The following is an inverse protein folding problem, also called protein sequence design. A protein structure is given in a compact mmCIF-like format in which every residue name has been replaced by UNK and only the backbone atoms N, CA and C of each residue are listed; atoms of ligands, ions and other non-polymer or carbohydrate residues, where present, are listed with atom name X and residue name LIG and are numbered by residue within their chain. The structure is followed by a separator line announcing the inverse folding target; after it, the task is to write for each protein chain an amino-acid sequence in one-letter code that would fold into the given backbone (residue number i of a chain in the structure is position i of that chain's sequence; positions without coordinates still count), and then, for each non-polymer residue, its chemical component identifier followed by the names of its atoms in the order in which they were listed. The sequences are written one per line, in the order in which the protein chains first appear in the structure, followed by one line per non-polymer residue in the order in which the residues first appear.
data_IF_926058156280
#
_entry.id   IF_926058156280
#
_cell.length_a   1.000
_cell.length_b   1.000
_cell.length_c   1.000
_cell.angle_alpha   90.00
_cell.angle_beta   90.00
_cell.angle_gamma   90.00
#
_symmetry.space_group_name_H-M   'P 1'
#
loop_
_entity.id
_entity.type
_entity.pdbx_description
1 polymer ?
#
# COMPACT_ATOMS: atom_id res chain seq x y z
N UNK A 1 -6.42 14.86 12.07
CA UNK A 1 -6.02 15.78 10.92
C UNK A 1 -4.62 16.25 10.31
N UNK A 2 -4.05 17.32 11.57
CA UNK A 2 -2.64 17.52 11.28
C UNK A 2 -1.83 16.23 11.20
N UNK A 3 -1.94 14.91 12.08
CA UNK A 3 -0.97 13.98 11.77
C UNK A 3 -1.52 13.31 10.36
N UNK A 4 -2.19 13.22 10.00
CA UNK A 4 -2.58 12.98 8.66
C UNK A 4 -1.92 13.39 7.67
N UNK A 5 -2.08 14.93 7.74
CA UNK A 5 -0.95 15.81 7.14
C UNK A 5 0.44 15.78 6.83
N UNK A 6 0.52 15.78 8.15
CA UNK A 6 2.01 15.22 8.77
C UNK A 6 2.55 14.02 8.12
N UNK A 7 1.57 13.03 7.70
CA UNK A 7 2.03 11.47 6.75
C UNK A 7 1.77 11.79 5.64
N UNK A 8 1.08 12.38 5.14
CA UNK A 8 0.93 12.47 3.73
C UNK A 8 2.15 13.78 2.87
N UNK A 9 2.75 14.56 3.81
CA UNK A 9 3.71 15.33 3.57
C UNK A 9 5.23 14.40 3.68
N UNK A 10 5.02 13.69 4.75
CA UNK A 10 6.56 12.95 4.96
C UNK A 10 6.38 11.37 3.23
N UNK A 11 5.41 11.52 3.57
CA UNK A 11 5.43 9.95 2.03
C UNK A 11 5.53 10.78 0.92
N UNK A 12 5.74 12.06 0.37
CA UNK A 12 6.44 12.54 -0.90
C UNK A 12 7.18 11.84 -0.61
N UNK A 13 7.58 10.92 -1.92
CA UNK A 13 9.05 10.69 -2.32
C UNK A 13 9.62 12.19 -2.34
N UNK A 14 11.05 12.15 -2.69
CA UNK A 14 12.02 13.34 -3.19
C UNK A 14 11.95 12.99 -4.44
N UNK A 15 10.98 13.34 -5.42
CA UNK A 15 10.88 13.23 -7.05
C UNK A 15 11.67 13.96 -7.72
N UNK A 16 12.43 13.93 -8.41
CA UNK A 16 13.10 15.15 -9.23
C UNK A 16 11.93 15.97 -9.94
N UNK A 17 10.66 15.81 -9.51
CA UNK A 17 9.22 16.62 -9.97
C UNK A 17 9.63 17.90 -9.44
N UNK A 18 8.61 19.20 -9.78
CA UNK A 18 8.46 19.92 -9.36
C UNK A 18 7.37 20.20 -8.29
N UNK A 19 7.24 20.51 -7.00
CA UNK A 19 6.09 20.24 -6.08
C UNK A 19 5.00 21.36 -6.46
N UNK A 20 3.58 20.48 -7.14
CA UNK A 20 2.54 20.62 -7.19
C UNK A 20 1.40 21.05 -5.88
N UNK A 21 1.74 22.08 -5.36
CA UNK A 21 1.02 21.89 -3.87
C UNK A 21 -0.51 22.57 -3.80
N UNK A 22 -0.89 22.67 -4.90
CA UNK A 22 -2.05 23.03 -5.25
C UNK A 22 -3.46 21.89 -5.22
N UNK A 23 -2.68 20.41 -5.95
CA UNK A 23 -3.67 19.38 -6.04
C UNK A 23 -3.40 19.05 -3.89
N UNK A 24 -3.11 19.34 -3.30
CA UNK A 24 -2.77 18.85 -1.81
C UNK A 24 -4.28 18.96 -0.90
N UNK A 25 -4.81 20.13 -1.26
CA UNK A 25 -5.76 20.62 -0.72
C UNK A 25 -7.42 20.41 -0.84
N UNK A 26 -7.42 19.80 -2.09
CA UNK A 26 -8.90 19.63 -1.90
C UNK A 26 -9.54 17.90 -1.81
N UNK A 27 -10.10 17.43 -0.94
CA UNK A 27 -10.90 16.25 -0.76
C UNK A 27 -12.42 16.35 -1.27
N UNK A 28 -12.60 17.00 -1.48
CA UNK A 28 -14.25 17.43 -1.79
C UNK A 28 -14.18 16.16 -2.95
N UNK A 29 -13.65 15.86 -3.97
CA UNK A 29 -14.07 14.64 -5.04
C UNK A 29 -13.38 13.45 -4.84
N UNK A 30 -13.73 12.97 -4.73
CA UNK A 30 -12.87 10.92 -4.28
C UNK A 30 -12.06 10.81 -5.39
N UNK A 31 -11.78 11.55 -6.75
CA UNK A 31 -10.80 11.46 -7.33
C UNK A 31 -9.53 12.46 -7.27
N UNK A 32 -9.83 13.39 -6.30
CA UNK A 32 -9.19 14.54 -6.15
C UNK A 32 -7.77 13.83 -5.41
N UNK A 33 -7.28 12.80 -4.69
CA UNK A 33 -6.44 12.21 -4.15
C UNK A 33 -6.04 10.75 -4.79
N UNK A 34 -6.89 10.18 -5.66
CA UNK A 34 -7.02 9.06 -6.05
C UNK A 34 -6.49 9.02 -7.47
N UNK A 35 -6.77 9.99 -8.37
CA UNK A 35 -6.48 9.98 -9.73
C UNK A 35 -4.97 10.62 -9.94
N UNK A 36 -4.22 9.39 -10.38
CA UNK A 36 -3.01 9.76 -11.02
C UNK A 36 -2.46 9.66 -12.52
N UNK A 37 -1.62 10.33 -12.93
CA UNK A 37 -0.86 10.32 -14.33
C UNK A 37 0.04 9.02 -14.45
N UNK A 38 -0.78 8.31 -15.01
CA UNK A 38 0.31 7.08 -15.70
C UNK A 38 1.78 7.16 -16.08
N UNK A 39 1.86 8.29 -16.59
CA UNK A 39 3.65 8.93 -17.19
C UNK A 39 4.00 9.73 -15.96
N UNK A 40 3.87 10.54 -15.53
CA UNK A 40 4.47 11.16 -14.56
C UNK A 40 3.92 10.85 -12.83
N UNK A 41 3.29 10.41 -12.71
CA UNK A 41 2.90 9.17 -11.04
C UNK A 41 2.20 10.98 -10.78
N UNK A 42 1.59 11.89 -11.24
CA UNK A 42 1.52 13.34 -10.40
C UNK A 42 -0.06 13.17 -10.62
N UNK A 43 -0.72 13.88 -9.79
CA UNK A 43 -2.48 13.72 -9.49
C UNK A 43 -2.88 14.59 -10.48
N UNK A 44 -4.53 14.32 -10.89
CA UNK A 44 -5.08 15.23 -11.65
C UNK A 44 -6.17 15.79 -10.69
N UNK A 45 -6.12 17.32 -11.66
CA UNK A 45 -6.87 18.20 -10.91
C UNK A 45 -8.12 18.27 -11.79
N UNK A 46 -9.47 18.21 -11.17
CA UNK A 46 -10.48 18.39 -11.76
C UNK A 46 -10.65 20.01 -12.05
N UNK A 47 -11.00 19.80 -13.52
CA UNK A 47 -11.08 22.05 -13.70
C UNK A 47 -12.20 21.78 -14.80
N UNK A 48 -13.02 22.86 -14.36
CA UNK A 48 -14.51 23.80 -14.98
C UNK A 48 -13.70 24.30 -16.00
N UNK A 49 -14.47 24.07 -17.29
CA UNK A 49 -13.89 25.08 -18.79
C UNK A 49 -15.71 25.44 -18.47
N UNK A 50 -15.67 27.49 -18.88
CA UNK A 50 -17.04 28.08 -19.36
C UNK A 50 -16.42 28.00 -20.85
N UNK A 51 -17.49 27.76 -21.49
CA UNK A 51 -17.48 27.82 -23.07
C UNK A 51 -19.18 28.76 -23.31
N UNK A 52 -19.07 28.66 -25.03
CA UNK A 52 -20.45 29.75 -24.90
C UNK A 52 -22.05 28.23 -25.06
N UNK A 53 -21.75 27.08 -25.13
CA UNK A 53 -22.14 26.15 -24.91
C UNK A 53 -22.35 25.32 -23.80
N UNK A 54 -21.92 26.00 -22.65
CA UNK A 54 -22.03 25.40 -21.18
C UNK A 54 -20.80 25.42 -20.33
N UNK A 55 -20.85 24.62 -19.36
CA UNK A 55 -20.01 24.64 -18.09
C UNK A 55 -19.36 22.68 -18.58
N UNK A 56 -18.32 22.87 -19.23
CA UNK A 56 -17.37 21.46 -19.64
C UNK A 56 -16.48 21.16 -18.18
N UNK A 57 -16.58 20.03 -17.53
CA UNK A 57 -15.93 19.55 -16.58
C UNK A 57 -14.83 18.30 -16.81
N UNK A 58 -13.53 18.81 -16.72
CA UNK A 58 -12.55 18.26 -17.04
C UNK A 58 -11.43 17.57 -16.06
N UNK A 59 -10.87 16.83 -16.05
CA UNK A 59 -8.99 16.11 -15.33
C UNK A 59 -8.03 16.34 -15.87
N UNK A 60 -7.45 17.14 -15.46
CA UNK A 60 -6.05 16.90 -16.05
C UNK A 60 -4.89 16.99 -15.07
N UNK A 61 -4.09 16.10 -15.54
CA UNK A 61 -2.58 16.41 -14.77
C UNK A 61 -2.12 17.65 -14.39
N UNK A 62 -1.71 17.52 -13.39
CA UNK A 62 -1.22 18.59 -12.47
C UNK A 62 0.47 19.29 -12.96
N UNK A 63 1.04 18.48 -13.09
CA UNK A 63 2.23 18.77 -13.71
C UNK A 63 2.41 19.12 -15.17
N UNK A 64 1.34 18.69 -16.30
CA UNK A 64 0.97 19.40 -17.27
C UNK A 64 0.43 20.82 -17.59
N UNK A 65 -0.23 20.66 -16.03
CA UNK A 65 -1.25 22.03 -15.96
C UNK A 65 -0.36 23.28 -15.69
N UNK A 66 0.56 22.71 -14.65
CA UNK A 66 1.49 23.94 -14.02
C UNK A 66 3.08 23.91 -14.65
N UNK A 67 3.06 23.19 -15.78
CA UNK A 67 4.47 23.27 -16.55
C UNK A 67 4.75 22.76 -17.78
N UNK A 68 3.63 22.66 -18.45
CA UNK A 68 3.46 22.08 -19.71
C UNK A 68 3.61 20.79 -20.11
N UNK A 69 4.46 20.70 -21.13
CA UNK A 69 5.08 19.57 -21.82
C UNK A 69 6.65 19.56 -20.87
N UNK A 70 6.78 20.17 -20.47
CA UNK A 70 8.03 20.00 -19.29
C UNK A 70 8.56 18.91 -18.83
N UNK A 71 7.55 18.77 -18.18
CA UNK A 71 7.69 17.06 -17.08
C UNK A 71 6.55 15.82 -17.30
N UNK A 72 5.62 16.37 -18.10
CA UNK A 72 4.43 15.49 -18.84
C UNK A 72 4.17 15.88 -19.98
N UNK A 73 4.93 14.96 -21.06
CA UNK A 73 4.31 14.87 -22.33
C UNK A 73 3.38 14.69 -22.97
N UNK A 74 2.61 13.34 -22.77
CA UNK A 74 1.21 12.56 -23.51
C UNK A 74 0.06 12.43 -22.57
N UNK A 75 0.10 12.70 -21.23
CA UNK A 75 -1.13 12.66 -20.22
C UNK A 75 -2.42 13.44 -20.84
N UNK A 76 -3.18 12.85 -21.13
CA UNK A 76 -4.74 13.57 -21.74
C UNK A 76 -5.27 14.51 -20.59
N UNK A 77 -6.27 14.94 -21.26
CA UNK A 77 -7.17 15.30 -20.67
C UNK A 77 -8.77 14.80 -20.51
N UNK A 78 -9.14 14.04 -19.66
CA UNK A 78 -10.36 13.31 -19.56
C UNK A 78 -11.70 14.07 -19.15
N UNK A 79 -12.46 14.11 -20.08
CA UNK A 79 -14.10 14.65 -19.83
C UNK A 79 -14.56 13.89 -18.11
N UNK A 80 -15.44 14.09 -17.37
CA UNK A 80 -15.90 13.46 -16.12
C UNK A 80 -16.71 12.48 -15.95
N UNK A 81 -17.74 12.87 -17.08
CA UNK A 81 -19.04 12.02 -17.24
C UNK A 81 -18.49 10.60 -17.86
N UNK A 82 -17.54 10.65 -18.73
CA UNK A 82 -17.06 9.54 -19.14
C UNK A 82 -16.08 8.37 -18.61
N UNK A 83 -15.57 9.28 -17.69
CA UNK A 83 -14.40 8.90 -16.81
C UNK A 83 -15.14 8.07 -15.96
N UNK A 84 -16.22 8.35 -14.95
CA UNK A 84 -16.88 8.13 -13.86
C UNK A 84 -17.49 7.21 -14.36
N UNK A 85 -18.36 6.69 -15.74
CA UNK A 85 -18.97 5.76 -16.12
C UNK A 85 -18.05 4.68 -16.04
N UNK A 86 -16.33 4.71 -16.63
CA UNK A 86 -15.55 4.13 -16.98
C UNK A 86 -15.32 3.30 -15.34
N UNK A 87 -15.11 4.13 -14.40
CA UNK A 87 -14.49 3.38 -13.21
C UNK A 87 -16.07 2.74 -12.94
N UNK A 88 -16.96 2.95 -12.97
CA UNK A 88 -18.89 2.30 -12.48
C UNK A 88 -18.52 1.24 -12.84
N UNK A 89 -18.54 1.51 -14.72
CA UNK A 89 -18.00 -0.30 -15.06
C UNK A 89 -17.18 -0.87 -14.89
N UNK A 90 -15.65 -0.77 -14.81
CA UNK A 90 -14.89 -1.36 -13.96
C UNK A 90 -15.56 -2.02 -12.54
N UNK A 91 -15.92 -1.08 -11.49
CA UNK A 91 -16.33 -1.79 -10.25
C UNK A 91 -17.23 -2.70 -10.33
N UNK A 92 -18.16 -2.89 -11.25
CA UNK A 92 -19.72 -3.23 -11.98
C UNK A 92 -19.38 -4.78 -12.15
N UNK A 93 -18.03 -4.99 -12.74
CA UNK A 93 -17.08 -6.11 -13.16
C UNK A 93 -16.61 -7.09 -12.10
N UNK A 94 -16.13 -6.15 -10.99
CA UNK A 94 -16.18 -7.57 -9.96
C UNK A 94 -16.66 -7.57 -9.22
N UNK A 95 -17.90 -6.45 -8.31
CA UNK A 95 -18.47 -6.50 -7.59
C UNK A 95 -19.64 -7.82 -7.89
N UNK A 96 -19.94 -8.57 -8.73
CA UNK A 96 -20.69 -9.74 -8.77
C UNK A 96 -20.02 -10.90 -8.47
N UNK A 97 -18.57 -10.68 -8.29
CA UNK A 97 -17.45 -12.01 -8.55
C UNK A 97 -16.64 -11.70 -7.16
N UNK A 98 -16.87 -10.64 -6.56
CA UNK A 98 -15.73 -10.18 -5.64
C UNK A 98 -15.68 -11.15 -4.59
N UNK A 99 -16.57 -12.14 -4.16
CA UNK A 99 -16.29 -13.36 -2.34
C UNK A 99 -15.72 -14.25 -3.67
N UNK A 100 -15.58 -14.55 -4.99
CA UNK A 100 -14.97 -15.54 -5.46
C UNK A 100 -13.01 -15.04 -5.56
N UNK A 101 -13.36 -13.75 -6.35
CA UNK A 101 -11.69 -13.42 -6.03
C UNK A 101 -11.16 -12.94 -4.75
N UNK A 102 -11.79 -12.70 -3.49
CA UNK A 102 -11.42 -12.25 -2.02
C UNK A 102 -10.70 -13.68 -2.04
N UNK A 103 -11.54 -14.62 -2.12
CA UNK A 103 -11.37 -16.44 -1.53
C UNK A 103 -9.99 -16.97 -2.33
N UNK A 104 -9.81 -16.49 -3.62
CA UNK A 104 -8.73 -16.90 -4.40
C UNK A 104 -7.78 -15.97 -4.09
N UNK A 105 -7.29 -14.78 -3.58
CA UNK A 105 -6.37 -13.38 -2.87
C UNK A 105 -6.32 -14.31 -1.59
N UNK A 106 -7.16 -14.58 -0.62
CA UNK A 106 -6.91 -15.29 0.50
C UNK A 106 -6.14 -16.45 0.39
N UNK A 107 -6.56 -17.44 -0.24
CA UNK A 107 -6.13 -18.84 -0.59
C UNK A 107 -4.51 -18.66 -1.23
N UNK A 108 -4.22 -17.64 -2.18
CA UNK A 108 -2.67 -16.91 -2.70
C UNK A 108 -1.83 -16.54 -1.87
N UNK A 109 -2.26 -15.58 -0.53
CA UNK A 109 -2.10 -15.47 0.84
C UNK A 109 -1.49 -16.47 1.83
N UNK A 110 -2.69 -17.01 1.89
CA UNK A 110 -2.22 -18.43 2.16
C UNK A 110 -1.17 -19.51 2.09
N UNK A 111 -1.05 -19.65 0.71
CA UNK A 111 -0.44 -20.53 0.09
C UNK A 111 1.15 -19.41 0.35
N UNK A 112 1.14 -18.37 -0.07
CA UNK A 112 2.70 -17.93 0.10
C UNK A 112 3.23 -18.04 1.73
N UNK A 113 2.30 -17.89 2.79
CA UNK A 113 2.77 -18.33 4.28
C UNK A 113 2.67 -20.03 4.18
N UNK A 114 4.45 -20.07 3.67
CA UNK A 114 4.67 -21.40 4.10
C UNK A 114 4.91 -21.35 5.95
N UNK A 115 4.22 -22.27 6.28
CA UNK A 115 4.48 -22.84 7.86
C UNK A 115 5.73 -22.45 7.99
N UNK A 116 6.64 -21.69 9.13
CA UNK A 116 8.06 -22.18 9.17
C UNK A 116 7.93 -23.01 9.93
N UNK A 117 8.81 -24.06 9.08
CA UNK A 117 8.90 -25.69 9.82
C UNK A 117 9.65 -25.61 10.73
N UNK A 118 9.15 -25.16 12.28
CA UNK A 118 9.44 -24.65 13.62
C UNK A 118 10.47 -24.97 13.94
N UNK A 119 11.43 -24.24 14.31
CA UNK A 119 12.35 -24.43 15.43
C UNK A 119 11.76 -24.87 17.03
N UNK A 120 10.57 -25.28 16.37
CA UNK A 120 9.82 -25.46 17.95
C UNK A 120 10.06 -24.53 19.35
N UNK A 121 10.27 -23.39 19.42
CA UNK A 121 10.63 -22.39 20.07
C UNK A 121 9.84 -21.26 19.80
N UNK A 122 9.05 -20.80 20.70
CA UNK A 122 8.55 -19.60 20.86
C UNK A 122 9.05 -18.33 21.36
N UNK A 123 8.69 -16.52 20.37
CA UNK A 123 9.43 -15.94 21.15
C UNK A 123 9.89 -15.51 22.25
N UNK A 124 8.78 -16.21 23.39
CA UNK A 124 9.17 -15.58 24.78
C UNK A 124 10.14 -17.05 25.10
N UNK A 125 10.52 -18.71 24.74
CA UNK A 125 11.43 -19.26 24.99
C UNK A 125 13.00 -18.60 24.07
N UNK A 126 12.81 -17.96 23.26
CA UNK A 126 14.06 -16.90 22.67
C UNK A 126 14.85 -16.03 23.13
N UNK A 127 13.73 -15.11 24.14
CA UNK A 127 13.90 -14.10 25.13
C UNK A 127 14.40 -14.27 26.17
N UNK A 128 13.98 -15.55 26.05
CA UNK A 128 14.16 -15.86 27.71
C UNK A 128 15.54 -17.03 27.69
N UNK A 129 15.93 -17.59 26.66
CA UNK A 129 17.38 -17.96 26.75
C UNK A 129 18.40 -17.06 26.09
N UNK A 130 17.69 -16.16 25.56
CA UNK A 130 19.08 -14.90 25.47
C UNK A 130 19.32 -14.04 26.68
N UNK A 131 18.71 -13.85 27.57
CA UNK A 131 18.83 -13.65 28.91
C UNK A 131 19.40 -14.83 29.80
N UNK A 132 19.15 -15.44 29.73
CA UNK A 132 20.24 -16.84 30.06
C UNK A 132 21.45 -16.82 29.75
N UNK A 133 21.90 -16.82 28.55
CA UNK A 133 23.11 -16.75 27.61
C UNK A 133 23.57 -15.30 28.21
N UNK A 134 23.21 -14.18 28.67
CA UNK A 134 23.82 -12.80 28.80
C UNK A 134 24.04 -13.07 30.25
N UNK A 135 23.39 -13.42 31.17
CA UNK A 135 23.68 -13.95 32.58
C UNK A 135 25.16 -15.19 32.29
N UNK A 136 24.77 -15.98 31.47
CA UNK A 136 26.09 -16.76 31.36
C UNK A 136 27.30 -15.72 31.00
N UNK A 137 27.27 -15.24 30.12
CA UNK A 137 28.46 -14.57 29.23
C UNK A 137 29.04 -13.69 30.64
N UNK A 138 28.27 -12.79 31.50
CA UNK A 138 28.57 -11.80 32.26
C UNK A 138 29.66 -12.63 33.49
N UNK A 139 28.90 -14.24 33.73
CA UNK A 139 29.65 -15.24 34.89
C UNK A 139 30.68 -15.03 34.34
N UNK A 140 30.99 -15.46 33.57
CA UNK A 140 32.07 -16.17 32.39
C UNK A 140 33.41 -15.25 32.52
N UNK A 141 32.73 -13.70 31.75
CA UNK A 141 33.87 -12.35 32.28
C UNK A 141 34.27 -12.26 33.99
N UNK A 142 33.35 -12.30 34.70
CA UNK A 142 34.19 -12.38 36.05
C UNK A 142 34.89 -13.71 36.33
N UNK A 143 35.18 -15.19 36.04
CA UNK A 143 35.46 -16.19 35.83
C UNK A 143 37.36 -15.59 35.18
N UNK A 144 36.95 -14.78 33.76
CA UNK A 144 37.94 -15.09 32.91
C UNK A 144 38.98 -13.58 33.26
N UNK A 145 38.83 -12.91 34.19
CA UNK A 145 39.40 -11.57 34.43
C UNK A 145 40.94 -12.05 34.84
N UNK A 146 41.22 -13.15 34.60
CA UNK A 146 42.28 -13.55 35.80
C UNK A 146 43.14 -14.27 34.00
N UNK A 147 42.73 -15.06 33.71
CA UNK A 147 43.50 -15.67 32.11
C UNK A 147 41.65 -15.93 31.53
N UNK A 148 41.59 -14.37 30.34
CA UNK A 148 41.14 -14.66 29.61
C UNK A 148 41.17 -15.70 27.94
N UNK A 149 42.65 -15.98 27.44
CA UNK A 149 42.91 -17.12 26.67
C UNK A 149 42.13 -18.52 27.30
N UNK A 150 41.75 -18.88 28.24
CA UNK A 150 41.64 -20.33 28.62
C UNK A 150 39.71 -20.40 28.69
N UNK A 151 39.40 -19.29 28.67
CA UNK A 151 37.81 -19.24 28.34
C UNK A 151 37.62 -18.63 26.67
N UNK A 152 38.13 -18.66 26.00
CA UNK A 152 37.76 -18.16 24.59
C UNK A 152 36.96 -18.42 23.74
N UNK A 153 37.32 -20.58 23.87
CA UNK A 153 35.88 -20.83 23.08
C UNK A 153 34.66 -20.86 24.03
N UNK A 154 34.57 -20.79 25.28
CA UNK A 154 33.32 -20.53 25.93
C UNK A 154 32.70 -18.89 25.35
N UNK A 155 33.45 -17.71 25.17
CA UNK A 155 32.84 -16.57 24.66
C UNK A 155 32.58 -16.96 23.79
N UNK A 156 33.25 -17.99 22.63
CA UNK A 156 32.47 -17.66 21.26
C UNK A 156 31.39 -19.00 21.22
N UNK A 157 31.28 -19.40 21.56
CA UNK A 157 29.79 -20.54 21.67
C UNK A 157 28.95 -19.62 22.50
N UNK A 158 28.95 -18.70 23.34
CA UNK A 158 27.89 -18.01 23.93
C UNK A 158 27.49 -17.03 23.00
N UNK A 159 28.70 -16.14 22.06
CA UNK A 159 27.99 -15.19 21.36
C UNK A 159 27.02 -15.62 19.60
N UNK A 160 28.16 -17.23 19.29
CA UNK A 160 27.46 -18.08 18.28
C UNK A 160 26.14 -17.90 18.26
N UNK A 161 25.71 -18.64 19.76
CA UNK A 161 24.01 -18.80 19.72
C UNK A 161 23.36 -17.80 20.46
N UNK A 162 24.19 -16.88 20.85
CA UNK A 162 23.24 -15.44 21.10
C UNK A 162 22.80 -15.09 19.37
N UNK A 163 24.09 -15.16 18.59
CA UNK A 163 23.59 -14.68 16.87
C UNK A 163 22.46 -15.01 16.18
N UNK A 164 22.53 -16.24 16.43
CA UNK A 164 21.77 -17.08 16.29
C UNK A 164 20.21 -17.72 16.24
N UNK A 165 20.22 -17.01 17.72
CA UNK A 165 19.04 -16.93 18.51
C UNK A 165 18.26 -15.29 18.20
N UNK A 166 19.08 -14.34 17.60
CA UNK A 166 18.68 -13.12 17.53
C UNK A 166 18.51 -12.84 15.85
N UNK A 167 18.68 -14.20 15.04
CA UNK A 167 18.19 -14.19 14.12
C UNK A 167 17.41 -14.60 13.45
N UNK A 168 17.28 -16.00 14.29
CA UNK A 168 15.70 -16.61 14.40
C UNK A 168 14.50 -15.67 14.46
N UNK A 169 15.10 -15.12 15.44
CA UNK A 169 13.56 -13.96 16.85
C UNK A 169 13.50 -12.79 15.28
N UNK A 170 15.03 -12.18 14.96
CA UNK A 170 14.28 -11.57 13.62
C UNK A 170 13.01 -11.93 12.39
N UNK A 171 13.19 -13.27 12.06
CA UNK A 171 12.71 -13.83 10.89
C UNK A 171 11.87 -14.27 11.58
N UNK A 172 11.17 -14.65 12.73
CA UNK A 172 9.85 -15.12 13.15
C UNK A 172 9.15 -13.58 13.78
N UNK A 173 9.77 -12.58 13.78
CA UNK A 173 9.32 -11.59 13.53
C UNK A 173 8.36 -10.87 12.50
N UNK A 174 9.07 -10.93 11.30
CA UNK A 174 9.58 -10.41 9.95
C UNK A 174 8.29 -11.05 9.99
N UNK A 175 7.92 -12.70 9.91
CA UNK A 175 7.20 -13.70 9.26
C UNK A 175 5.50 -13.09 10.11
N UNK A 176 5.61 -13.11 10.96
CA UNK A 176 4.58 -12.31 12.16
C UNK A 176 3.89 -11.43 11.53
N UNK A 177 4.63 -10.19 11.11
CA UNK A 177 4.26 -9.21 10.37
C UNK A 177 3.54 -9.15 9.21
N UNK A 178 4.10 -10.49 8.31
CA UNK A 178 3.85 -10.87 7.06
C UNK A 178 2.16 -11.19 6.88
N UNK A 179 2.19 -11.96 8.23
CA UNK A 179 0.91 -12.41 8.71
C UNK A 179 -0.40 -11.58 8.93
N UNK A 180 0.10 -10.63 9.80
CA UNK A 180 -0.51 -9.83 10.47
C UNK A 180 -1.06 -8.59 9.30
N UNK A 181 -0.43 -8.30 7.99
CA UNK A 181 -0.36 -7.53 6.92
C UNK A 181 -1.69 -8.60 6.45
N UNK A 182 -1.49 -9.52 5.81
CA UNK A 182 -2.12 -9.87 5.10
C UNK A 182 -3.67 -10.39 6.08
N UNK A 183 -3.51 -10.48 7.15
CA UNK A 183 -5.08 -10.63 7.81
C UNK A 183 -5.80 -9.30 7.88
N UNK A 184 -4.73 -8.64 7.70
CA UNK A 184 -5.44 -7.08 7.87
C UNK A 184 -6.52 -6.70 6.39
N UNK A 185 -5.73 -7.45 5.45
CA UNK A 185 -5.87 -6.67 3.48
C UNK A 185 -7.41 -8.47 3.80
N UNK A 186 -7.65 -9.27 4.41
CA UNK A 186 -8.33 -9.72 4.54
C UNK A 186 -9.75 -9.30 5.12
N UNK A 187 -9.64 -8.72 6.42
CA UNK A 187 -10.75 -7.68 7.03
C UNK A 187 -10.96 -6.82 6.39
N UNK A 188 -10.47 -6.24 5.50
CA UNK A 188 -10.45 -4.95 4.81
C UNK A 188 -11.50 -5.13 3.63
N UNK A 189 -11.45 -6.38 2.90
CA UNK A 189 -11.91 -7.12 1.86
C UNK A 189 -13.13 -7.47 2.28
N UNK A 190 -13.43 -8.06 3.41
CA UNK A 190 -14.25 -8.46 3.55
C UNK A 190 -15.27 -7.60 4.42
N UNK A 191 -14.95 -6.49 5.06
CA UNK A 191 -15.56 -4.94 5.80
C UNK A 191 -15.89 -4.77 4.09
N UNK A 192 -15.61 -4.59 2.76
CA UNK A 192 -16.49 -4.33 1.76
C UNK A 192 -17.11 -5.03 1.47
N UNK A 193 -17.33 -6.85 1.48
CA UNK A 193 -18.14 -7.46 1.05
C UNK A 193 -19.43 -7.02 1.82
N UNK A 194 -19.46 -6.75 3.13
CA UNK A 194 -20.60 -6.74 3.71
C UNK A 194 -21.42 -5.19 3.69
N UNK A 195 -20.70 -4.18 3.12
CA UNK A 195 -21.38 -3.38 2.40
C UNK A 195 -21.40 -2.43 1.02
N UNK A 196 -21.46 -3.97 0.03
CA UNK A 196 -21.79 -3.78 -1.34
C UNK A 196 -22.54 -3.77 -1.71
N UNK A 197 -23.07 -2.78 -2.63
CA UNK A 197 -24.09 -2.74 -2.97
C UNK A 197 -23.84 -3.59 -4.41
N UNK A 198 -24.72 -4.34 -4.77
CA UNK A 198 -24.53 -5.73 -5.61
C UNK A 198 -24.16 -4.72 -7.65
N UNK A 199 -24.24 -3.71 -7.06
CA UNK A 199 -24.46 -2.77 -8.80
C UNK A 199 -24.51 -1.52 -8.16
N UNK A 200 -23.65 -1.07 -8.82
CA UNK A 200 -23.26 0.66 -8.70
C UNK A 200 -23.99 1.15 -10.03
N UNK A 201 -24.86 2.00 -10.00
CA UNK A 201 -25.56 2.90 -11.00
C UNK A 201 -25.80 3.60 -11.33
N UNK A 202 -24.98 4.93 -10.25
CA UNK A 202 -24.76 5.98 -10.36
C UNK A 202 -23.24 6.49 -9.90
N UNK A 203 -22.61 7.64 -9.93
CA UNK A 203 -21.69 7.85 -9.53
C UNK A 203 -21.66 8.35 -7.93
N UNK A 204 -21.48 8.20 -6.82
CA UNK A 204 -21.93 8.01 -5.58
C UNK A 204 -19.97 8.47 -5.10
N UNK A 205 -19.63 9.33 -4.23
CA UNK A 205 -18.24 9.68 -4.16
C UNK A 205 -17.89 9.04 -2.86
N UNK A 206 -18.84 8.66 -2.06
CA UNK A 206 -18.64 7.61 -1.24
C UNK A 206 -18.14 6.30 -1.15
N UNK A 207 -19.11 5.75 -2.32
CA UNK A 207 -18.66 4.80 -2.56
C UNK A 207 -17.51 4.30 -3.30
N UNK A 208 -17.02 5.73 -4.01
CA UNK A 208 -15.74 5.86 -4.58
C UNK A 208 -14.82 5.24 -3.81
N UNK A 209 -14.83 6.45 -2.45
CA UNK A 209 -14.19 6.57 -1.47
C UNK A 209 -13.54 4.76 -0.66
N UNK A 210 -14.75 4.47 -0.57
CA UNK A 210 -14.57 3.23 0.27
C UNK A 210 -14.31 2.04 -0.68
N UNK A 211 -14.32 1.94 -1.76
CA UNK A 211 -14.22 1.07 -3.06
C UNK A 211 -12.44 1.14 -3.55
N UNK A 212 -12.36 2.08 -3.86
CA UNK A 212 -11.11 2.65 -4.75
C UNK A 212 -10.12 3.48 -4.22
N UNK A 213 -8.94 1.95 -3.65
CA UNK A 213 -7.20 3.13 -3.38
C UNK A 213 -7.07 3.88 -4.95
N UNK A 214 -6.71 3.75 -5.78
CA UNK A 214 -6.36 4.87 -6.93
C UNK A 214 -6.79 4.03 -8.55
N UNK A 215 -6.98 5.35 -9.11
CA UNK A 215 -7.31 5.07 -10.61
C UNK A 215 -6.05 5.74 -11.37
N UNK A 216 -5.42 4.83 -12.43
CA UNK A 216 -4.14 5.30 -13.05
C UNK A 216 -4.38 5.88 -14.31
N UNK A 217 -4.07 6.70 -15.18
CA UNK A 217 -4.39 7.19 -15.82
C UNK A 217 -3.57 6.53 -16.95
N UNK A 218 -3.50 5.53 -17.90
CA UNK A 218 -2.73 5.18 -19.05
C UNK A 218 -2.66 5.78 -20.45
N UNK A 219 -4.10 6.10 -20.84
CA UNK A 219 -4.12 6.49 -21.75
C UNK A 219 -5.61 7.61 -21.95
N UNK A 220 -5.75 8.05 -23.34
CA UNK A 220 -6.74 9.26 -23.25
C UNK A 220 -7.92 8.09 -23.27
N UNK A 221 -7.86 6.76 -23.79
CA UNK A 221 -8.86 5.82 -23.61
C UNK A 221 -9.12 4.56 -22.87
N UNK A 222 -8.07 4.50 -21.65
CA UNK A 222 -7.63 3.84 -20.94
C UNK A 222 -7.27 3.71 -19.44
N UNK A 223 -7.77 3.12 -18.42
CA UNK A 223 -7.50 3.38 -17.06
C UNK A 223 -7.48 2.66 -16.61
N UNK A 224 -6.30 2.24 -15.39
CA UNK A 224 -6.32 1.13 -14.54
C UNK A 224 -6.94 1.51 -13.18
N UNK A 225 -7.91 1.00 -12.32
CA UNK A 225 -8.58 1.33 -11.28
C UNK A 225 -8.14 0.36 -10.24
N UNK A 226 -7.47 0.45 -9.21
CA UNK A 226 -6.98 -0.01 -8.09
C UNK A 226 -7.75 -0.18 -7.30
N UNK A 227 -8.58 -1.01 -6.70
CA UNK A 227 -9.46 -1.30 -5.40
C UNK A 227 -8.58 -1.37 -4.17
N UNK A 228 -9.24 -1.40 -2.93
CA UNK A 228 -8.18 -0.85 -1.53
C UNK A 228 -8.33 -2.53 -0.98
N UNK A 229 -8.88 -3.56 -1.94
CA UNK A 229 -8.89 -4.73 -1.80
C UNK A 229 -7.25 -5.37 -2.47
N UNK A 230 -6.83 -4.56 -3.51
CA UNK A 230 -5.30 -4.29 -4.35
C UNK A 230 -5.68 -5.37 -5.49
N UNK A 231 -7.07 -5.78 -5.88
CA UNK A 231 -7.25 -5.94 -7.10
C UNK A 231 -7.13 -4.68 -8.22
N UNK A 232 -6.76 -4.70 -9.43
CA UNK A 232 -6.28 -4.09 -10.67
C UNK A 232 -7.30 -4.52 -11.75
N UNK A 233 -7.99 -3.55 -11.96
CA UNK A 233 -8.71 -3.87 -13.54
C UNK A 233 -8.49 -2.42 -14.67
N UNK A 234 -8.82 -3.13 -15.34
CA UNK A 234 -8.41 -2.54 -16.67
C UNK A 234 -9.28 -1.88 -17.50
N UNK A 235 -10.09 -0.41 -17.80
CA UNK A 235 -11.14 -0.33 -18.32
C UNK A 235 -10.93 0.87 -19.47
N UNK A 236 -11.63 0.56 -20.18
CA UNK A 236 -11.87 1.43 -21.15
C UNK A 236 -12.41 2.42 -21.30
N UNK A 237 -12.38 3.94 -21.77
CA UNK A 237 -13.35 5.23 -21.27
C UNK A 237 -13.78 5.02 -22.74
N UNK A 238 -15.08 5.10 -22.72
CA UNK A 238 -16.09 5.57 -24.09
C UNK A 238 -16.18 6.75 -24.05
N UNK A 239 -16.06 7.15 -25.21
CA UNK A 239 -15.80 8.79 -25.68
C UNK A 239 -17.27 9.02 -25.93
#
# INVERSE_FOLDING_TARGET
VQAEMARRKAAKSPSKRASTGLAAYTSRYALSDRLVCGECGTLYRRCTWTRPDGKRVVWRCVSRLDYGKKYCHSSPTLDEAPLQQAIIAALNTVLPDLDGRIRQITEALEAEVIPFPGSGMSLGDIDRRLTELEAQFQRLLEKAADDPIAYGDQFKEILDEQTALKELRATILAENKKHAEADRRIRDAAGMLENAVPHIAEWDESAIRQLVAQVKVLSKNEISVTLKSGIEIRQSISN
#
